data_IF_129710998199
#
_entry.id   IF_129710998199
#
_cell.length_a   1.000
_cell.length_b   1.000
_cell.length_c   1.000
_cell.angle_alpha   90.00
_cell.angle_beta   90.00
_cell.angle_gamma   90.00
#
_symmetry.space_group_name_H-M   'P 1'
#
loop_
_entity.id
_entity.type
_entity.pdbx_description
1 polymer ?
#
# COMPACT_ATOMS: atom_id res chain seq x y z
N UNK A 1 -25.78 -5.53 -5.59
CA UNK A 1 -25.18 -5.27 -4.52
C UNK A 1 -23.52 -5.42 -4.91
N UNK A 2 -22.58 -4.36 -5.60
CA UNK A 2 -21.18 -4.95 -6.06
C UNK A 2 -20.22 -4.93 -4.97
N UNK A 3 -20.68 -5.68 -3.71
CA UNK A 3 -19.68 -5.52 -2.31
C UNK A 3 -18.64 -6.94 -2.44
N UNK A 4 -18.16 -7.55 -4.09
CA UNK A 4 -17.11 -8.11 -4.30
C UNK A 4 -16.00 -7.62 -5.40
N UNK A 5 -16.38 -6.32 -5.16
CA UNK A 5 -14.89 -5.27 -6.23
C UNK A 5 -14.28 -4.29 -5.37
N UNK A 6 -13.11 -3.73 -5.86
CA UNK A 6 -12.45 -3.14 -5.04
C UNK A 6 -11.46 -2.40 -6.64
N UNK A 7 -10.71 -1.37 -6.09
CA UNK A 7 -9.80 -0.76 -7.00
C UNK A 7 -8.43 -0.88 -6.54
N UNK A 8 -7.46 -1.30 -7.11
CA UNK A 8 -6.19 -1.08 -6.75
C UNK A 8 -5.95 0.30 -7.53
N UNK A 9 -4.90 1.18 -6.52
CA UNK A 9 -4.99 1.95 -6.92
C UNK A 9 -3.68 2.83 -6.36
N UNK A 10 -3.11 3.48 -7.11
CA UNK A 10 -1.59 3.80 -6.66
C UNK A 10 -1.22 5.62 -7.14
N UNK A 11 -0.75 6.31 -6.42
CA UNK A 11 -0.08 8.27 -6.59
C UNK A 11 1.41 7.66 -7.07
N UNK A 12 1.70 8.70 -8.16
CA UNK A 12 2.71 9.55 -7.61
C UNK A 12 2.52 10.73 -7.49
N UNK A 13 3.64 11.61 -6.53
CA UNK A 13 3.08 12.39 -6.09
C UNK A 13 4.47 13.93 -6.17
N UNK A 14 4.54 15.01 -6.50
CA UNK A 14 5.95 15.88 -7.01
C UNK A 14 6.71 15.86 -5.82
N UNK A 15 6.59 15.60 -4.58
CA UNK A 15 7.07 15.34 -3.45
C UNK A 15 6.94 14.72 -2.51
N UNK A 16 7.53 14.25 -1.13
CA UNK A 16 7.47 13.44 -0.04
C UNK A 16 5.88 13.79 0.38
N UNK A 17 4.51 13.69 0.51
CA UNK A 17 3.36 14.06 0.75
C UNK A 17 3.12 15.04 0.28
N UNK A 18 2.62 15.40 -0.74
CA UNK A 18 2.81 16.19 -2.07
C UNK A 18 1.54 16.00 -2.84
N UNK A 19 1.15 16.92 -3.26
CA UNK A 19 0.05 16.86 -4.94
C UNK A 19 0.32 15.64 -5.85
N UNK A 20 -0.79 15.06 -6.36
CA UNK A 20 -0.81 14.17 -7.22
C UNK A 20 -0.47 14.46 -8.69
N UNK A 21 -0.14 13.99 -9.12
CA UNK A 21 0.93 13.88 -10.42
C UNK A 21 0.35 13.10 -11.65
N UNK A 22 0.58 11.90 -11.10
CA UNK A 22 -0.39 11.18 -11.84
C UNK A 22 -1.01 9.74 -10.49
N UNK A 23 -1.87 9.37 -11.20
CA UNK A 23 -2.86 8.36 -10.45
C UNK A 23 -3.41 7.24 -11.45
N UNK A 24 -3.35 5.87 -10.94
CA UNK A 24 -3.42 5.21 -11.70
C UNK A 24 -4.38 4.35 -10.59
N UNK A 25 -5.32 3.25 -11.80
CA UNK A 25 -6.19 2.28 -10.95
C UNK A 25 -6.24 1.58 -12.00
N UNK A 26 -6.58 0.38 -10.98
CA UNK A 26 -7.14 -1.36 -12.19
C UNK A 26 -8.20 -1.98 -11.04
N UNK A 27 -9.83 -2.16 -11.65
CA UNK A 27 -10.58 -2.82 -11.03
C UNK A 27 -10.11 -4.38 -10.66
N UNK A 28 -10.36 -5.16 -9.84
CA UNK A 28 -10.41 -6.39 -9.25
C UNK A 28 -11.50 -6.70 -8.79
N UNK A 29 -11.97 -8.08 -9.00
CA UNK A 29 -13.01 -8.71 -8.27
C UNK A 29 -12.84 -10.16 -7.73
N UNK A 30 -13.36 -10.74 -6.61
CA UNK A 30 -13.26 -12.09 -6.32
C UNK A 30 -14.20 -12.84 -7.57
N UNK A 31 -13.33 -14.24 -8.24
CA UNK A 31 -14.63 -14.78 -8.92
C UNK A 31 -14.56 -16.24 -8.31
N UNK A 32 -15.56 -17.25 -8.67
CA UNK A 32 -15.70 -18.45 -8.56
C UNK A 32 -15.57 -19.42 -9.98
N UNK A 33 -15.28 -18.62 -11.05
CA UNK A 33 -15.14 -19.40 -11.63
C UNK A 33 -14.01 -18.86 -12.67
N UNK A 34 -12.65 -18.78 -11.80
CA UNK A 34 -11.56 -18.92 -12.18
C UNK A 34 -10.31 -19.67 -11.60
N UNK A 35 -9.02 -20.00 -11.51
CA UNK A 35 -8.19 -20.42 -10.93
C UNK A 35 -7.52 -19.59 -9.93
N UNK A 36 -7.93 -17.94 -10.31
CA UNK A 36 -7.33 -16.93 -9.99
C UNK A 36 -8.79 -16.50 -8.87
N UNK A 37 -8.10 -16.79 -7.50
CA UNK A 37 -9.25 -16.74 -6.52
C UNK A 37 -9.69 -15.04 -6.80
N UNK A 38 -9.02 -13.40 -7.31
CA UNK A 38 -9.38 -12.40 -7.53
C UNK A 38 -8.66 -12.20 -8.79
N UNK A 39 -9.80 -11.81 -9.88
CA UNK A 39 -9.21 -11.09 -11.29
C UNK A 39 -9.28 -9.69 -11.48
N UNK A 40 -8.67 -9.69 -12.82
CA UNK A 40 -8.87 -7.99 -12.90
C UNK A 40 -10.03 -7.98 -14.12
N UNK A 41 -10.72 -6.43 -13.58
CA UNK A 41 -12.13 -6.45 -15.03
C UNK A 41 -11.44 -5.42 -16.27
N UNK A 42 -12.11 -5.05 -17.10
CA UNK A 42 -11.40 -4.51 -18.25
C UNK A 42 -11.58 -3.07 -17.78
N UNK A 43 -11.46 -2.83 -16.50
CA UNK A 43 -11.52 -1.01 -16.31
C UNK A 43 -10.17 -0.75 -15.68
N UNK A 44 -9.44 -0.04 -16.16
CA UNK A 44 -8.16 0.99 -15.86
C UNK A 44 -8.14 2.62 -16.48
N UNK A 45 -7.51 2.93 -14.99
CA UNK A 45 -7.65 4.33 -15.17
C UNK A 45 -6.64 4.87 -14.62
N UNK A 46 -5.65 5.95 -16.29
CA UNK A 46 -4.68 6.38 -15.46
C UNK A 46 -4.65 8.24 -16.29
N UNK A 47 -4.26 9.27 -15.02
CA UNK A 47 -4.02 10.35 -15.49
C UNK A 47 -3.05 11.06 -14.53
N UNK A 48 -2.67 12.17 -15.48
CA UNK A 48 -1.81 13.26 -14.97
C UNK A 48 -1.93 14.47 -14.44
N UNK A 49 -1.31 15.14 -13.73
CA UNK A 49 -1.92 16.42 -12.87
C UNK A 49 -1.11 17.16 -13.06
N UNK A 50 -1.24 18.21 -13.29
CA UNK A 50 -0.18 19.34 -12.99
C UNK A 50 -0.56 19.70 -11.13
N UNK A 51 0.96 19.66 -10.32
CA UNK A 51 1.19 20.53 -8.77
C UNK A 51 1.36 21.99 -8.64
N UNK A 52 0.78 22.08 -7.46
CA UNK A 52 1.01 23.43 -7.08
C UNK A 52 2.46 23.87 -7.46
N UNK A 53 3.30 23.09 -6.99
CA UNK A 53 5.03 23.28 -7.41
C UNK A 53 5.71 22.92 -8.21
N UNK A 54 6.88 23.16 -7.89
CA UNK A 54 8.07 21.93 -8.95
C UNK A 54 8.06 21.03 -8.72
N UNK A 55 8.73 19.56 -9.21
CA UNK A 55 8.26 18.57 -8.68
C UNK A 55 9.25 18.28 -8.30
N UNK A 56 10.14 17.77 -7.09
CA UNK A 56 11.34 17.53 -6.24
C UNK A 56 11.70 16.94 -7.20
N UNK A 57 13.81 17.01 -7.26
CA UNK A 57 14.34 15.88 -7.91
C UNK A 57 14.54 14.64 -7.20
N UNK A 58 13.93 14.43 -5.55
CA UNK A 58 14.42 12.84 -5.30
C UNK A 58 13.06 12.67 -5.69
N UNK A 59 11.87 12.93 -6.28
CA UNK A 59 10.38 12.56 -6.11
C UNK A 59 10.51 12.10 -7.64
N UNK A 60 11.16 12.90 -8.84
CA UNK A 60 11.61 12.71 -10.11
C UNK A 60 12.61 11.36 -10.57
N UNK A 61 13.58 11.37 -9.57
CA UNK A 61 14.12 10.05 -9.01
C UNK A 61 13.55 8.85 -8.82
N UNK A 62 12.67 8.62 -8.47
CA UNK A 62 11.65 7.87 -8.50
C UNK A 62 10.61 7.39 -9.00
N UNK A 63 9.96 7.80 -10.20
CA UNK A 63 8.57 8.29 -10.93
C UNK A 63 9.61 8.54 -12.03
N UNK A 64 10.25 9.37 -12.36
CA UNK A 64 11.06 9.48 -13.55
C UNK A 64 9.75 10.62 -14.50
N UNK A 65 9.30 11.03 -14.17
CA UNK A 65 7.94 12.63 -14.77
C UNK A 65 8.76 13.89 -13.99
N UNK A 66 8.86 14.33 -15.01
CA UNK A 66 9.39 15.87 -15.05
C UNK A 66 8.15 16.91 -15.11
N UNK A 67 8.90 18.17 -14.66
CA UNK A 67 7.90 19.75 -14.72
C UNK A 67 7.25 19.46 -16.43
N UNK A 68 7.88 19.52 -17.19
CA UNK A 68 7.28 19.34 -18.82
C UNK A 68 6.75 18.20 -19.14
N UNK A 69 6.60 17.42 -18.33
CA UNK A 69 5.33 16.57 -18.99
C UNK A 69 4.06 16.96 -18.35
N UNK A 70 4.07 17.82 -17.12
CA UNK A 70 2.70 17.76 -16.54
C UNK A 70 2.31 19.29 -17.14
N UNK A 71 3.02 20.27 -17.68
CA UNK A 71 2.75 21.64 -18.06
C UNK A 71 1.42 21.33 -18.89
N UNK A 72 1.02 20.87 -19.74
CA UNK A 72 -0.48 20.92 -20.21
C UNK A 72 -1.13 20.05 -19.51
N UNK A 73 -1.24 19.43 -18.16
CA UNK A 73 -2.02 18.97 -17.62
C UNK A 73 -3.20 19.45 -16.58
N UNK A 74 -4.22 19.14 -16.48
CA UNK A 74 -5.30 19.90 -15.32
C UNK A 74 -4.23 19.98 -14.01
N UNK A 75 -5.01 20.99 -13.39
CA UNK A 75 -4.11 21.21 -11.51
C UNK A 75 -4.90 19.94 -10.91
N UNK A 76 -3.88 19.05 -10.24
CA UNK A 76 -3.79 18.21 -9.23
C UNK A 76 -5.40 18.05 -8.18
N UNK A 77 -6.03 20.09 -8.10
CA UNK A 77 -7.70 19.85 -7.65
C UNK A 77 -8.80 19.34 -8.58
N UNK A 78 -8.64 19.09 -9.90
CA UNK A 78 -9.45 18.04 -10.71
C UNK A 78 -9.05 17.00 -10.82
N UNK A 79 -8.64 16.56 -10.01
CA UNK A 79 -8.54 14.99 -9.68
C UNK A 79 -9.52 14.43 -8.79
N UNK A 80 -10.22 13.17 -9.70
CA UNK A 80 -11.97 12.90 -9.21
C UNK A 80 -11.12 11.41 -9.01
N UNK A 81 -12.03 10.60 -8.33
CA UNK A 81 -12.12 9.22 -8.21
C UNK A 81 -12.81 8.78 -9.56
N UNK A 82 -11.82 7.40 -10.17
CA UNK A 82 -12.55 7.44 -11.12
C UNK A 82 -13.89 6.18 -11.06
N UNK A 83 -14.69 5.73 -10.57
CA UNK A 83 -15.55 5.54 -10.20
C UNK A 83 -16.10 6.48 -8.93
N UNK A 84 -17.71 6.33 -8.65
CA UNK A 84 -18.75 7.00 -7.54
C UNK A 84 -19.03 5.81 -6.42
N UNK A 85 -19.37 5.16 -6.49
CA UNK A 85 -19.50 3.87 -5.99
C UNK A 85 -18.32 2.90 -5.63
N UNK A 86 -17.05 3.80 -4.71
CA UNK A 86 -15.96 3.01 -4.37
C UNK A 86 -16.55 2.59 -3.16
N UNK A 87 -16.40 0.97 -2.47
CA UNK A 87 -16.43 1.12 -1.38
C UNK A 87 -14.69 0.26 -0.58
N UNK A 88 -13.85 -0.37 -1.71
CA UNK A 88 -13.24 -0.96 -1.36
C UNK A 88 -11.69 -0.10 -2.09
N UNK A 89 -10.92 0.70 -1.57
CA UNK A 89 -9.31 0.91 -2.23
C UNK A 89 -8.18 -0.09 -1.74
N UNK A 90 -7.50 -0.51 -2.96
CA UNK A 90 -6.48 -1.09 -2.55
C UNK A 90 -5.16 -0.79 -2.89
N UNK A 91 -3.99 -0.56 -2.16
CA UNK A 91 -2.44 -0.27 -2.37
C UNK A 91 -1.43 -0.89 -1.55
N UNK A 92 -0.73 -0.66 -2.34
CA UNK A 92 0.78 -0.90 -1.00
C UNK A 92 1.18 0.53 -0.39
N UNK A 93 1.18 0.46 1.01
CA UNK A 93 1.12 1.90 1.82
C UNK A 93 -0.25 2.71 1.10
N UNK A 94 -1.48 1.93 1.00
CA UNK A 94 -2.86 2.84 0.86
C UNK A 94 -3.25 4.35 1.43
N UNK A 95 -2.38 4.14 3.05
CA UNK A 95 -3.13 5.44 3.58
C UNK A 95 -2.08 6.86 2.55
N UNK A 96 -0.94 6.56 2.38
CA UNK A 96 -0.60 7.91 1.44
C UNK A 96 -0.63 8.30 0.27
N UNK A 97 -1.64 7.65 -0.33
CA UNK A 97 -2.35 7.70 -1.74
C UNK A 97 -3.78 8.23 -0.70
N UNK A 98 -4.56 7.47 -0.05
CA UNK A 98 -5.68 8.58 0.06
C UNK A 98 -5.29 9.98 0.70
N UNK A 99 -4.39 9.85 1.48
CA UNK A 99 -3.67 11.49 2.02
C UNK A 99 -3.38 12.55 0.66
N UNK A 100 -2.87 11.83 -0.70
CA UNK A 100 -2.63 12.73 -1.58
C UNK A 100 -4.17 12.87 -2.39
N UNK A 101 -5.34 11.86 -1.98
CA UNK A 101 -6.75 12.06 -2.49
C UNK A 101 -7.21 12.85 -1.92
N UNK A 102 -7.18 12.96 -0.73
CA UNK A 102 -7.61 13.89 0.53
C UNK A 102 -7.12 15.32 -0.03
N UNK A 103 -5.72 15.62 0.16
CA UNK A 103 -5.27 16.90 -0.42
C UNK A 103 -5.81 17.44 -2.07
N UNK A 104 -5.89 16.58 -2.51
CA UNK A 104 -6.72 16.71 -4.36
C UNK A 104 -8.22 17.46 -4.03
N UNK A 105 -8.78 17.45 -2.65
CA UNK A 105 -10.10 17.83 -2.06
C UNK A 105 -10.99 16.47 -2.64
N UNK A 106 -10.86 15.26 -2.44
CA UNK A 106 -11.75 14.23 -2.57
C UNK A 106 -11.94 13.65 -1.33
N UNK A 107 -13.21 13.62 -0.76
CA UNK A 107 -13.26 13.25 0.19
C UNK A 107 -13.44 11.25 0.25
N UNK A 108 -12.50 10.87 1.26
CA UNK A 108 -12.22 9.40 0.99
C UNK A 108 -13.26 8.98 2.48
N UNK A 109 -13.87 9.49 3.56
CA UNK A 109 -13.92 8.96 4.58
C UNK A 109 -14.91 7.52 4.81
N UNK A 110 -15.59 7.39 3.23
CA UNK A 110 -16.22 6.33 3.71
C UNK A 110 -15.60 5.09 2.80
N UNK A 111 -13.98 5.43 2.36
CA UNK A 111 -13.69 4.17 1.66
C UNK A 111 -12.96 3.00 2.79
N UNK A 112 -13.03 1.97 2.49
CA UNK A 112 -12.50 0.92 3.68
C UNK A 112 -11.05 0.81 2.59
N UNK A 113 -9.96 1.12 3.43
CA UNK A 113 -8.60 1.26 2.69
C UNK A 113 -8.06 -0.70 3.16
N UNK A 114 -7.53 -1.14 2.21
CA UNK A 114 -6.78 -2.53 1.90
C UNK A 114 -5.31 -2.42 1.71
N UNK A 115 -4.65 -2.71 2.48
CA UNK A 115 -3.26 -1.85 2.55
C UNK A 115 -2.09 -3.53 2.48
N UNK A 116 -1.56 -3.81 1.34
CA UNK A 116 -0.38 -4.83 1.00
C UNK A 116 0.63 -4.79 1.74
N UNK A 117 0.94 -3.29 2.15
CA UNK A 117 2.26 -3.39 2.76
C UNK A 117 1.99 -4.02 4.21
N UNK A 118 0.97 -3.83 4.74
CA UNK A 118 0.87 -4.31 6.11
C UNK A 118 0.12 -5.87 6.17
N UNK A 119 -0.16 -6.01 4.97
CA UNK A 119 -0.42 -7.42 5.09
C UNK A 119 0.87 -8.43 4.88
N UNK A 120 1.53 -7.79 3.98
CA UNK A 120 3.28 -8.49 3.21
C UNK A 120 3.88 -8.23 4.81
N UNK A 121 4.15 -7.52 5.42
CA UNK A 121 4.75 -7.05 7.06
C UNK A 121 4.29 -8.46 7.70
N UNK A 122 2.96 -8.44 8.17
CA UNK A 122 2.18 -9.65 9.17
C UNK A 122 2.75 -11.03 8.51
N UNK A 123 2.44 -11.03 7.21
CA UNK A 123 2.95 -12.64 6.33
C UNK A 123 4.43 -13.08 6.44
N UNK A 124 5.19 -12.29 6.52
CA UNK A 124 6.91 -12.61 6.15
C UNK A 124 7.26 -11.86 6.48
N UNK A 125 7.25 -11.22 8.02
CA UNK A 125 7.93 -10.29 8.77
C UNK A 125 9.48 -10.53 8.73
N UNK A 126 10.31 -11.94 8.55
CA UNK A 126 11.27 -11.74 8.02
C UNK A 126 11.98 -11.66 6.78
N UNK A 127 11.36 -11.21 6.12
CA UNK A 127 11.95 -10.59 4.58
C UNK A 127 12.88 -9.44 4.95
N UNK A 128 14.33 -9.28 4.06
CA UNK A 128 14.63 -8.06 4.01
C UNK A 128 14.23 -6.55 3.54
N UNK A 129 12.96 -7.17 2.79
CA UNK A 129 12.48 -5.39 2.44
C UNK A 129 11.39 -5.94 1.65
N UNK A 130 9.55 -4.93 2.20
CA UNK A 130 8.68 -4.98 2.25
C UNK A 130 8.24 -4.16 0.67
N UNK A 131 9.41 -3.52 0.44
CA UNK A 131 8.96 -2.40 -0.95
C UNK A 131 8.50 -3.22 -1.82
N UNK A 132 8.00 -2.84 -2.89
CA UNK A 132 6.59 -3.35 -3.86
C UNK A 132 7.59 -4.43 -5.00
N UNK A 133 8.55 -3.70 -5.18
CA UNK A 133 9.76 -3.87 -6.33
C UNK A 133 10.60 -5.28 -5.60
N UNK A 134 10.60 -5.07 -3.88
CA UNK A 134 11.63 -6.09 -3.70
C UNK A 134 10.64 -7.41 -3.00
N UNK A 135 9.25 -7.18 -2.79
CA UNK A 135 8.45 -8.25 -3.30
C UNK A 135 8.34 -9.11 -4.11
N UNK A 136 8.55 -8.36 -5.62
CA UNK A 136 7.88 -8.43 -6.94
C UNK A 136 9.20 -9.79 -6.94
N UNK A 137 10.35 -9.48 -6.82
CA UNK A 137 11.71 -10.42 -7.31
C UNK A 137 11.88 -11.54 -5.63
N UNK A 138 11.36 -10.87 -4.55
CA UNK A 138 11.20 -12.21 -3.36
C UNK A 138 10.11 -13.24 -3.90
N UNK A 139 9.37 -13.20 -4.31
CA UNK A 139 7.93 -13.99 -4.53
C UNK A 139 7.94 -14.55 -5.65
N UNK A 140 8.48 -14.06 -6.88
CA UNK A 140 8.42 -14.44 -8.11
C UNK A 140 9.71 -15.79 -8.40
N UNK A 141 8.60 -16.81 -9.23
CA UNK A 141 10.13 -17.87 -9.33
C UNK A 141 10.68 -17.73 -10.64
N UNK A 142 10.60 -16.53 -11.53
CA UNK A 142 11.61 -16.17 -12.53
C UNK A 142 11.90 -14.49 -12.42
N UNK A 143 13.21 -14.65 -11.74
CA UNK A 143 13.34 -13.09 -11.40
C UNK A 143 13.50 -12.39 -12.71
N UNK A 144 13.95 -13.15 -13.97
CA UNK A 144 14.01 -12.64 -15.22
C UNK A 144 13.03 -12.08 -16.06
N UNK A 145 11.76 -12.84 -15.92
CA UNK A 145 11.00 -12.26 -16.13
C UNK A 145 10.07 -11.05 -15.32
N UNK A 146 10.65 -10.83 -13.68
CA UNK A 146 10.06 -9.94 -12.88
C UNK A 146 10.82 -8.83 -13.20
N UNK A 147 11.70 -9.05 -13.39
CA UNK A 147 12.88 -7.55 -13.96
C UNK A 147 12.59 -7.26 -15.13
N UNK A 148 11.92 -7.84 -16.13
CA UNK A 148 11.54 -7.21 -17.66
C UNK A 148 10.13 -6.19 -17.23
N UNK A 149 9.14 -6.83 -15.92
CA UNK A 149 8.02 -6.23 -15.92
C UNK A 149 8.04 -5.29 -14.87
N UNK A 150 9.08 -5.19 -14.43
CA UNK A 150 9.81 -3.72 -13.87
C UNK A 150 10.48 -2.81 -14.26
N UNK A 151 10.80 -3.14 -15.69
CA UNK A 151 11.60 -2.58 -16.42
C UNK A 151 11.31 -1.52 -17.00
N UNK A 152 9.92 -1.10 -17.47
CA UNK A 152 9.30 -0.49 -18.09
C UNK A 152 8.05 0.51 -17.39
N UNK A 153 8.50 0.37 -15.77
CA UNK A 153 7.75 0.38 -14.83
C UNK A 153 7.60 1.71 -13.63
N UNK A 154 8.05 2.74 -13.85
CA UNK A 154 8.04 3.90 -13.04
C UNK A 154 6.58 4.49 -13.55
N UNK A 155 5.52 3.90 -13.38
CA UNK A 155 4.67 4.74 -13.49
C UNK A 155 3.21 3.92 -12.53
N UNK A 156 2.55 4.95 -12.47
CA UNK A 156 1.46 4.68 -11.34
C UNK A 156 0.47 3.22 -11.64
N UNK A 157 0.29 2.78 -13.11
CA UNK A 157 0.08 1.69 -13.45
C UNK A 157 0.37 0.40 -13.26
N UNK A 158 1.94 0.64 -13.48
CA UNK A 158 2.82 -0.41 -13.09
C UNK A 158 2.73 -1.21 -11.46
N UNK A 159 3.16 0.08 -11.01
CA UNK A 159 2.34 -0.56 -9.73
C UNK A 159 1.39 -1.20 -9.11
N UNK A 160 0.02 -0.17 -10.10
CA UNK A 160 -0.79 -1.45 -9.75
C UNK A 160 -1.13 -2.50 -10.18
N UNK A 161 -0.46 -3.07 -11.02
CA UNK A 161 -0.45 -4.39 -11.90
C UNK A 161 0.34 -5.55 -10.81
N UNK A 162 2.13 -4.99 -9.90
CA UNK A 162 2.72 -5.19 -9.07
C UNK A 162 2.28 -5.80 -8.01
N UNK A 163 0.82 -4.54 -7.25
CA UNK A 163 0.58 -4.57 -6.59
C UNK A 163 -0.88 -5.45 -6.24
N UNK A 164 -1.28 -6.11 -7.30
CA UNK A 164 -2.69 -7.13 -8.10
C UNK A 164 -1.60 -8.32 -7.85
N UNK A 165 0.05 -8.58 -8.12
CA UNK A 165 0.36 -9.88 -8.13
C UNK A 165 1.09 -10.01 -7.19
N UNK A 166 0.87 -9.35 -5.85
CA UNK A 166 1.63 -9.39 -4.99
C UNK A 166 -0.24 -9.67 -4.03
N UNK A 167 -0.81 -9.05 -4.41
CA UNK A 167 -1.97 -9.42 -3.85
C UNK A 167 -2.86 -11.01 -4.06
N UNK A 168 -2.48 -11.45 -5.06
CA UNK A 168 -2.94 -12.81 -5.50
C UNK A 168 -1.99 -14.11 -4.67
N UNK A 169 -0.80 -13.45 -4.44
CA UNK A 169 -0.09 -14.19 -3.83
C UNK A 169 -0.48 -14.37 -2.01
N UNK A 170 -1.00 -13.07 -1.69
CA UNK A 170 -1.79 -12.89 -0.51
C UNK A 170 -3.20 -13.84 -0.27
N UNK A 171 -3.66 -13.30 -1.17
CA UNK A 171 -5.03 -14.17 -1.32
C UNK A 171 -4.83 -15.69 -1.45
N UNK A 172 -3.86 -16.34 -2.20
CA UNK A 172 -4.09 -17.33 -2.08
C UNK A 172 -3.42 -18.26 -0.54
N UNK A 173 -2.08 -17.59 0.00
CA UNK A 173 -1.82 -17.91 1.02
C UNK A 173 -2.56 -18.22 2.03
N UNK A 174 -3.71 -17.06 2.31
CA UNK A 174 -4.54 -16.68 3.44
C UNK A 174 -6.18 -17.55 2.80
N UNK A 175 -6.14 -17.80 1.71
CA UNK A 175 -7.59 -18.72 1.17
C UNK A 175 -8.76 -18.01 1.64
N UNK A 176 -8.63 -16.28 1.61
CA UNK A 176 -9.48 -15.32 0.79
C UNK A 176 -10.20 -15.59 0.10
N UNK A 177 -11.89 -15.24 0.72
CA UNK A 177 -12.94 -15.91 -0.17
C UNK A 177 -14.01 -14.31 -1.03
N UNK A 178 -13.53 -13.24 -0.21
CA UNK A 178 -14.47 -11.63 -0.53
C UNK A 178 -13.31 -10.60 -0.25
N UNK A 179 -14.19 -9.70 -0.61
CA UNK A 179 -13.39 -8.49 -0.44
C UNK A 179 -13.83 -8.04 0.73
N UNK A 180 -15.05 -7.98 1.50
CA UNK A 180 -14.73 -7.57 3.09
C UNK A 180 -14.26 -9.08 3.91
N UNK A 181 -13.39 -10.51 3.08
CA UNK A 181 -12.50 -10.98 4.18
C UNK A 181 -11.16 -10.11 4.18
N UNK A 182 -10.82 -9.53 3.11
CA UNK A 182 -9.36 -9.35 2.44
C UNK A 182 -9.46 -7.75 3.11
N UNK A 183 -10.55 -6.97 3.17
CA UNK A 183 -10.36 -6.20 4.06
C UNK A 183 -10.12 -6.11 6.02
N UNK A 184 -10.75 -7.21 6.39
CA UNK A 184 -10.83 -7.73 7.30
C UNK A 184 -9.36 -7.82 7.85
N UNK A 185 -8.82 -9.08 7.03
CA UNK A 185 -7.32 -9.66 7.38
C UNK A 185 -6.38 -8.03 7.18
N UNK A 186 -6.80 -7.03 6.13
CA UNK A 186 -6.03 -6.21 5.91
C UNK A 186 -5.97 -4.87 7.26
N UNK A 187 -6.74 -4.98 8.00
CA UNK A 187 -7.56 -4.00 9.31
C UNK A 187 -6.35 -4.93 10.49
N UNK A 188 -6.49 -5.70 10.23
CA UNK A 188 -6.02 -6.88 11.29
C UNK A 188 -4.40 -6.85 11.09
N UNK A 189 -3.42 -6.98 10.01
CA UNK A 189 -2.33 -6.68 9.64
C UNK A 189 -2.02 -5.33 9.50
N UNK A 190 -2.95 -4.16 10.02
CA UNK A 190 -2.16 -2.81 10.24
C UNK A 190 -1.61 -2.82 11.42
N UNK A 191 -2.05 -3.98 12.69
CA UNK A 191 -0.95 -3.54 13.91
C UNK A 191 0.45 -4.75 13.86
N UNK A 192 1.45 -3.97 14.05
CA UNK A 192 2.70 -4.50 13.74
C UNK A 192 2.72 -5.76 14.63
N UNK A 193 3.44 -6.69 14.02
CA UNK A 193 3.82 -8.02 15.19
C UNK A 193 5.91 -7.29 14.92
N UNK A 194 6.42 -6.48 14.17
CA UNK A 194 7.45 -6.87 14.01
C UNK A 194 8.10 -5.45 13.76
N UNK A 195 9.38 -5.15 14.45
CA UNK A 195 10.12 -3.58 14.12
C UNK A 195 10.09 -3.53 12.23
N UNK A 196 10.04 -2.82 11.90
CA UNK A 196 10.22 -2.93 10.26
C UNK A 196 11.70 -1.53 10.27
N UNK A 197 11.75 -0.39 10.95
CA UNK A 197 12.47 0.19 10.85
C UNK A 197 13.80 0.80 12.17
N UNK A 198 14.98 1.73 11.78
CA UNK A 198 15.27 1.80 12.73
C UNK A 198 16.60 0.72 13.27
N UNK A 199 16.95 0.73 14.44
CA UNK A 199 18.45 -0.06 15.28
C UNK A 199 17.25 -1.62 15.46
N UNK A 200 16.29 -1.59 15.58
CA UNK A 200 15.67 -3.07 16.18
C UNK A 200 15.34 -3.48 15.17
N UNK A 201 15.20 -3.43 13.79
CA UNK A 201 14.74 -3.64 12.40
C UNK A 201 14.45 -5.01 12.74
N UNK A 202 13.88 -5.92 12.22
CA UNK A 202 13.64 -7.36 12.17
C UNK A 202 12.98 -7.97 13.52
N UNK A 203 13.19 -7.19 14.60
CA UNK A 203 12.70 -7.94 16.10
C UNK A 203 11.41 -7.95 16.22
N UNK A 204 10.53 -9.30 16.53
CA UNK A 204 9.32 -9.11 16.86
C UNK A 204 9.31 -8.29 18.21
N UNK A 205 8.15 -7.51 17.90
CA UNK A 205 7.71 -6.78 18.99
C UNK A 205 7.94 -7.26 20.83
N UNK A 206 7.47 -8.61 20.68
CA UNK A 206 7.31 -9.68 21.98
C UNK A 206 9.16 -10.04 22.39
N UNK A 207 9.60 -9.53 21.43
CA UNK A 207 11.27 -9.64 21.71
C UNK A 207 11.86 -8.82 22.05
N UNK A 208 11.50 -7.62 22.01
CA UNK A 208 12.39 -6.53 22.66
C UNK A 208 12.70 -6.24 23.87
N UNK A 209 13.83 -5.77 24.20
CA UNK A 209 14.11 -5.85 25.61
C UNK A 209 13.48 -4.67 26.13
N UNK A 210 12.95 -4.44 27.45
CA UNK A 210 12.38 -3.56 28.13
C UNK A 210 12.57 -2.28 27.74
N UNK A 211 13.65 -1.91 28.12
CA UNK A 211 14.41 -0.08 27.82
C UNK A 211 14.19 0.19 26.20
N UNK A 212 14.32 -0.80 25.61
CA UNK A 212 13.93 -0.84 24.00
C UNK A 212 12.81 -0.21 23.63
N UNK A 213 11.55 -1.26 24.28
CA UNK A 213 10.23 -1.32 24.62
C UNK A 213 9.67 0.15 24.60
N UNK A 214 10.19 0.33 26.09
CA UNK A 214 9.74 1.81 26.56
C UNK A 214 9.98 3.29 25.57
N UNK A 215 11.60 3.47 25.13
CA UNK A 215 12.21 4.07 24.08
C UNK A 215 11.06 4.29 22.53
N UNK A 216 10.71 3.21 22.09
CA UNK A 216 10.37 3.12 21.30
C UNK A 216 8.84 3.78 21.37
N UNK A 217 7.92 2.92 22.53
CA UNK A 217 6.90 4.00 22.88
C UNK A 217 6.82 5.13 22.57
N UNK A 218 7.65 5.87 23.10
CA UNK A 218 7.67 7.51 23.26
C UNK A 218 8.08 8.22 21.71
N UNK A 219 8.78 7.52 20.63
CA UNK A 219 9.27 7.77 18.92
C UNK A 219 8.11 7.63 18.42
N UNK A 220 7.62 6.65 18.80
CA UNK A 220 6.74 6.03 17.73
C UNK A 220 4.75 6.57 18.05
N UNK A 221 4.60 6.27 16.58
CA UNK A 221 2.67 6.60 16.63
C UNK A 221 1.95 6.04 15.95
N UNK A 222 0.90 6.07 15.65
CA UNK A 222 -0.10 5.02 14.96
C UNK A 222 -0.12 3.82 15.33
N UNK A 223 0.13 2.40 14.24
CA UNK A 223 -0.27 1.27 15.06
C UNK A 223 0.75 0.80 15.25
N UNK A 224 1.86 1.00 15.06
CA UNK A 224 3.43 0.64 15.82
C UNK A 224 3.01 1.07 16.98
N UNK A 225 2.79 2.20 17.72
CA UNK A 225 2.52 2.66 18.96
C UNK A 225 1.51 1.99 19.56
N UNK A 226 0.16 1.49 18.48
CA UNK A 226 -0.90 0.05 19.56
C UNK A 226 -0.26 -0.80 19.87
N UNK A 227 0.99 -1.05 19.32
CA UNK A 227 1.37 -2.80 19.08
C UNK A 227 2.21 -2.63 21.04
N UNK A 228 3.17 -1.52 20.53
CA UNK A 228 4.12 -1.45 21.53
C UNK A 228 3.59 -0.88 22.95
N UNK A 229 2.12 -0.29 23.00
CA UNK A 229 1.54 -0.19 24.32
C UNK A 229 0.90 -1.55 24.70
N UNK A 230 0.43 -2.32 23.90
CA UNK A 230 -0.56 -3.81 23.97
C UNK A 230 0.74 -4.73 24.92
N UNK A 231 1.97 -4.59 24.36
CA UNK A 231 2.89 -5.57 24.51
C UNK A 231 3.13 -5.22 25.79
N UNK A 232 3.78 -3.92 26.07
CA UNK A 232 3.80 -3.12 27.01
C UNK A 232 2.89 -3.89 28.56
N UNK A 233 1.97 -3.12 28.12
CA UNK A 233 0.47 -4.12 29.10
C UNK A 233 0.71 -5.14 29.20
N UNK A 234 0.51 -5.95 28.23
CA UNK A 234 0.76 -7.43 28.71
C UNK A 234 2.24 -7.94 29.52
N UNK A 235 3.35 -7.70 29.36
CA UNK A 235 4.45 -7.41 30.67
C UNK A 235 3.96 -7.31 31.72
N UNK A 236 3.24 -6.38 31.88
CA UNK A 236 3.03 -5.80 32.94
C UNK A 236 1.58 -7.13 33.84
N UNK A 237 0.88 -7.82 33.40
CA UNK A 237 0.48 -8.41 33.92
C UNK A 237 1.30 -10.18 34.06
N UNK A 238 2.07 -10.24 33.95
CA UNK A 238 2.99 -11.66 34.22
C UNK A 238 3.52 -11.62 35.49
N UNK A 239 2.96 -12.34 36.44
CA UNK A 239 3.59 -12.61 37.49
C UNK A 239 4.88 -12.83 37.67
N UNK A 240 5.45 -12.20 38.99
CA UNK A 240 6.86 -12.07 38.92
C UNK A 240 7.60 -13.58 39.37
#
# INVERSE_FOLDING_TARGET
>A
MKTNQGLIFDTETHKLHGDIIEAAAMEVGFTQYSDYPIVPTSFEFSKRYKPSEPISIAAMAIHHIVDEDLFKCPPFTKFRMPKDDIEYLIGHNIDYDIDAVNRAGCDTTKIKRICTLAMARYLWPHFESHSLTALSYQLSRDRKAARRSLKGAHSAMNDCKTTYSLLLHIVRQKQIKSMEELYQFSEMARIPTHIFNGAYKGYAISDLPDQALDELIEKSNGFLLSSLRLESFKRSELPF
#
